data_IF_101953443933
#
_entry.id   IF_101953443933
#
_cell.length_a   1.000
_cell.length_b   1.000
_cell.length_c   1.000
_cell.angle_alpha   90.00
_cell.angle_beta   90.00
_cell.angle_gamma   90.00
#
_symmetry.space_group_name_H-M   'P 1'
#
loop_
_entity.id
_entity.type
_entity.pdbx_description
1 polymer ?
#
# COMPACT_ATOMS: atom_id res chain seq x y z
N UNK A 1 12.66 -18.42 -1.94
CA UNK A 1 11.95 -17.10 -2.00
C UNK A 1 12.76 -15.96 -2.44
N UNK A 2 12.32 -15.24 -3.64
CA UNK A 2 13.01 -14.20 -3.68
C UNK A 2 12.38 -13.20 -3.15
N UNK A 3 13.50 -12.44 -2.32
CA UNK A 3 13.19 -10.75 -1.33
C UNK A 3 11.77 -9.86 -1.90
N UNK A 4 10.73 -9.58 -1.61
CA UNK A 4 10.20 -8.44 -2.30
C UNK A 4 11.04 -6.99 -1.56
N UNK A 5 11.51 -6.68 -2.67
CA UNK A 5 11.65 -4.98 -2.69
C UNK A 5 10.70 -4.26 -2.35
N UNK A 6 10.95 -2.96 -2.01
CA UNK A 6 10.21 -1.68 -1.81
C UNK A 6 9.99 -1.41 -3.61
N UNK A 7 10.99 -1.38 -4.12
CA UNK A 7 10.64 -1.02 -5.85
C UNK A 7 9.58 -1.90 -6.70
N UNK A 8 9.85 -3.22 -6.08
CA UNK A 8 8.64 -4.31 -6.36
C UNK A 8 7.07 -3.68 -6.23
N UNK A 9 7.21 -3.54 -5.05
CA UNK A 9 6.05 -3.02 -4.41
C UNK A 9 5.35 -1.94 -4.99
N UNK A 10 6.49 -0.50 -5.27
CA UNK A 10 5.85 0.38 -5.28
C UNK A 10 5.49 0.46 -7.75
N UNK A 11 6.14 -0.68 -7.78
CA UNK A 11 6.37 -0.44 -9.40
C UNK A 11 4.62 -1.39 -9.14
N UNK A 12 4.40 -2.22 -8.62
CA UNK A 12 3.07 -2.66 -8.50
C UNK A 12 1.79 -1.62 -8.24
N UNK A 13 1.83 -1.29 -7.25
CA UNK A 13 1.51 0.29 -6.82
C UNK A 13 0.99 1.03 -8.09
N UNK A 14 2.01 1.34 -8.82
CA UNK A 14 2.08 1.92 -9.88
C UNK A 14 1.38 1.75 -11.14
N UNK A 15 1.34 -0.10 -11.27
CA UNK A 15 0.06 -0.54 -12.34
C UNK A 15 -0.81 -0.99 -12.11
N UNK A 16 -1.31 -1.04 -10.86
CA UNK A 16 -2.46 -1.46 -10.57
C UNK A 16 -3.85 -1.06 -9.66
N UNK A 17 -2.87 0.25 -9.20
CA UNK A 17 -4.20 1.46 -8.13
C UNK A 17 -3.71 3.11 -8.97
N UNK A 18 -4.61 3.51 -7.86
CA UNK A 18 -4.38 5.14 -8.91
C UNK A 18 -3.19 5.82 -8.72
N UNK A 19 -3.08 6.16 -9.80
CA UNK A 19 -1.99 7.62 -9.44
C UNK A 19 -1.80 8.67 -9.01
N UNK A 20 -0.44 8.70 -8.07
CA UNK A 20 -0.22 9.15 -6.57
C UNK A 20 1.13 9.69 -6.87
N UNK A 21 1.42 10.68 -5.49
CA UNK A 21 2.31 11.38 -5.40
C UNK A 21 2.71 10.88 -3.88
N UNK A 22 3.89 10.91 -3.32
CA UNK A 22 4.29 10.99 -2.19
C UNK A 22 4.53 9.52 -1.74
N UNK A 23 5.01 8.37 -2.29
CA UNK A 23 4.78 6.88 -2.10
C UNK A 23 6.31 6.85 -1.04
N UNK A 24 6.04 7.05 0.46
CA UNK A 24 6.90 6.62 1.48
C UNK A 24 6.57 5.81 2.23
N UNK A 25 7.76 4.93 2.41
CA UNK A 25 7.38 4.04 3.21
C UNK A 25 7.68 4.73 5.32
N UNK A 26 6.63 4.66 5.74
CA UNK A 26 7.03 5.12 6.98
C UNK A 26 6.62 3.95 8.38
N UNK A 27 5.94 2.79 8.52
CA UNK A 27 5.94 1.71 9.29
C UNK A 27 6.60 0.09 8.88
N UNK A 28 7.38 -0.31 9.79
CA UNK A 28 8.06 -1.27 9.48
C UNK A 28 8.23 -2.37 10.67
N UNK A 29 7.33 -3.39 10.49
CA UNK A 29 7.07 -4.72 11.48
C UNK A 29 7.83 -5.62 11.21
N UNK A 30 7.84 -6.89 11.53
CA UNK A 30 7.89 -8.43 11.35
C UNK A 30 6.97 -8.16 10.22
N UNK A 31 6.36 -8.06 10.09
CA UNK A 31 4.97 -8.82 9.53
C UNK A 31 4.58 -8.02 8.27
N UNK A 32 4.95 -6.33 8.52
CA UNK A 32 4.05 -5.64 7.71
C UNK A 32 5.25 -4.49 7.17
N UNK A 33 4.72 -3.60 6.27
CA UNK A 33 5.64 -2.53 5.80
C UNK A 33 4.34 -1.69 4.95
N UNK A 34 4.29 -0.81 5.95
CA UNK A 34 3.09 0.97 5.70
C UNK A 34 3.85 1.71 4.86
N UNK A 35 3.18 2.12 3.80
CA UNK A 35 3.38 2.98 2.45
C UNK A 35 2.28 4.40 3.22
N UNK A 36 2.63 5.91 2.56
CA UNK A 36 1.45 6.48 2.91
C UNK A 36 1.87 6.54 1.22
N UNK A 37 0.63 7.47 0.74
CA UNK A 37 0.25 7.99 -0.93
C UNK A 37 -0.73 8.99 -0.82
N UNK A 38 -0.53 9.53 -1.58
CA UNK A 38 -1.86 10.92 -2.09
C UNK A 38 -1.57 10.89 -3.71
N UNK A 39 -3.35 10.63 -3.54
CA UNK A 39 -4.01 10.78 -4.83
C UNK A 39 -3.22 11.76 -5.57
N UNK A 40 -2.99 11.91 -6.73
CA UNK A 40 -2.65 12.76 -7.85
C UNK A 40 -4.35 13.32 -8.76
N UNK A 41 -5.31 12.42 -8.31
CA UNK A 41 -6.36 12.80 -9.24
C UNK A 41 -7.18 13.94 -8.25
N UNK A 42 -7.19 13.68 -7.22
CA UNK A 42 -7.85 14.41 -5.82
C UNK A 42 -7.64 14.76 -4.80
N UNK A 43 -6.30 14.46 -4.56
CA UNK A 43 -5.50 15.05 -3.28
C UNK A 43 -5.98 14.28 -1.95
N UNK A 44 -6.78 12.92 -2.32
CA UNK A 44 -7.24 12.01 -1.00
C UNK A 44 -5.51 11.55 -0.69
N UNK A 45 -5.29 11.37 0.38
CA UNK A 45 -4.38 10.11 1.55
C UNK A 45 -4.73 8.57 1.35
N UNK A 46 -4.02 8.12 0.90
CA UNK A 46 -4.11 6.84 1.16
C UNK A 46 -3.10 5.77 1.99
N UNK A 47 -3.38 4.84 2.47
CA UNK A 47 -2.19 4.20 2.75
C UNK A 47 -2.32 2.56 2.15
N UNK A 48 -0.95 2.04 1.83
CA UNK A 48 -0.50 0.72 1.34
C UNK A 48 0.23 -0.09 2.38
N UNK A 49 -0.68 -0.81 3.19
CA UNK A 49 -0.25 -2.03 3.88
C UNK A 49 0.50 -3.36 2.79
N UNK A 50 1.72 -3.54 3.25
CA UNK A 50 2.37 -4.69 2.55
C UNK A 50 2.62 -5.92 3.86
N UNK A 51 1.67 -7.06 3.06
CA UNK A 51 2.10 -8.40 4.21
C UNK A 51 2.99 -9.19 3.28
N UNK A 52 3.88 -9.39 4.38
CA UNK A 52 5.39 -9.90 4.01
C UNK A 52 5.09 -11.44 3.97
N UNK A 53 4.14 -12.21 4.58
CA UNK A 53 3.90 -13.32 4.87
C UNK A 53 3.16 -14.04 4.16
N UNK A 54 2.32 -13.17 3.52
CA UNK A 54 1.43 -13.96 2.49
C UNK A 54 1.55 -13.11 0.91
N UNK A 55 2.86 -11.74 0.83
CA UNK A 55 2.77 -11.04 0.06
C UNK A 55 1.36 -10.70 -0.59
N UNK A 56 0.86 -9.77 0.14
CA UNK A 56 -0.59 -8.93 -0.31
C UNK A 56 -0.29 -7.74 -0.10
N UNK A 57 -0.83 -6.97 -0.49
CA UNK A 57 -1.23 -5.40 -0.66
C UNK A 57 -2.53 -5.32 -0.14
N UNK A 58 -2.79 -4.45 0.80
CA UNK A 58 -4.10 -4.00 1.44
C UNK A 58 -3.49 -2.24 1.23
N UNK A 59 -5.14 -1.76 1.35
CA UNK A 59 -5.35 -0.35 0.83
C UNK A 59 -6.21 0.43 1.92
N UNK A 60 -6.05 1.48 2.03
CA UNK A 60 -7.35 2.52 2.73
C UNK A 60 -7.48 4.19 2.70
N UNK A 61 -8.50 4.43 2.62
CA UNK A 61 -7.80 6.00 2.30
C UNK A 61 -7.88 6.30 4.05
N UNK A 62 -7.15 7.58 3.99
CA UNK A 62 -7.19 8.06 5.20
C UNK A 62 -8.28 9.19 6.03
N UNK A 63 -9.35 9.04 4.98
CA UNK A 63 -10.64 10.05 5.02
C UNK A 63 -10.87 9.65 6.58
N UNK A 64 -11.51 10.17 7.51
CA UNK A 64 -12.55 10.39 8.91
C UNK A 64 -13.02 8.61 8.21
N UNK A 65 -13.35 7.64 8.74
CA UNK A 65 -14.11 6.64 8.24
C UNK A 65 -14.93 6.37 9.49
N UNK A 66 -15.92 5.88 9.36
CA UNK A 66 -16.74 5.75 10.94
C UNK A 66 -16.52 3.79 10.59
N UNK A 67 -15.80 3.19 9.99
CA UNK A 67 -15.54 2.50 10.30
C UNK A 67 -13.84 1.72 10.67
N UNK A 68 -13.69 1.11 11.74
CA UNK A 68 -12.27 0.86 12.77
C UNK A 68 -11.33 0.32 11.50
N UNK A 69 -11.96 -0.76 10.65
CA UNK A 69 -10.72 -1.11 9.75
C UNK A 69 -11.06 -1.48 8.34
N UNK A 70 -11.42 -0.01 7.38
CA UNK A 70 -11.24 0.00 5.99
C UNK A 70 -10.27 -0.87 5.31
N UNK A 71 -9.62 -1.55 5.70
CA UNK A 71 -8.39 -2.45 4.72
C UNK A 71 -9.00 -3.64 3.92
N UNK A 72 -8.83 -2.61 2.37
CA UNK A 72 -9.40 -3.07 1.53
C UNK A 72 -8.24 -4.39 0.47
N UNK A 73 -7.93 -5.54 0.57
CA UNK A 73 -7.04 -6.56 -0.34
C UNK A 73 -6.93 -6.04 -1.74
N UNK A 74 -5.95 -5.25 -2.05
CA UNK A 74 -5.73 -4.73 -3.79
C UNK A 74 -5.14 -5.92 -4.63
N UNK A 75 -4.43 -6.98 -4.22
CA UNK A 75 -3.88 -7.72 -4.73
C UNK A 75 -2.42 -8.13 -3.91
N UNK A 76 -1.51 -9.39 -4.84
CA UNK A 76 -0.38 -10.18 -4.59
C UNK A 76 0.62 -9.44 -5.12
N UNK A 77 2.02 -9.26 -4.61
CA UNK A 77 2.76 -8.87 -5.04
C UNK A 77 4.02 -10.70 -5.24
N UNK A 78 3.39 -10.94 -6.70
CA UNK A 78 3.62 -11.99 -7.13
C UNK A 78 5.57 -11.54 -8.10
N UNK A 79 6.37 -12.27 -7.56
CA UNK A 79 8.04 -11.85 -8.60
C UNK A 79 8.07 -12.95 -8.75
#
# INVERSE_FOLDING_TARGET
MKTVKQEDIQQWVENHLEDYKNFTPYLFTQEYIHFFCESRQNEKEFEIKYDKSGQKLYMRYLEPSEIEDDWVCVGNVCI
#
